data_IF_848313012819
#
_entry.id   IF_848313012819
#
_cell.length_a   1.000
_cell.length_b   1.000
_cell.length_c   1.000
_cell.angle_alpha   90.00
_cell.angle_beta   90.00
_cell.angle_gamma   90.00
#
_symmetry.space_group_name_H-M   'P 1'
#
loop_
_entity.id
_entity.type
_entity.pdbx_description
1 polymer ?
#
# COMPACT_ATOMS: atom_id res chain seq x y z
N UNK A 1 -19.67 -54.14 8.42
CA UNK A 1 -20.29 -53.14 7.57
C UNK A 1 -19.81 -51.91 7.83
N UNK A 2 -18.51 -51.52 7.48
CA UNK A 2 -17.52 -50.28 8.06
C UNK A 2 -18.31 -49.26 7.26
N UNK A 3 -18.70 -48.43 8.34
CA UNK A 3 -18.63 -47.03 8.53
C UNK A 3 -17.37 -46.14 6.99
N UNK A 4 -17.83 -46.01 6.06
CA UNK A 4 -16.94 -45.28 5.36
C UNK A 4 -17.73 -43.51 6.16
N UNK A 5 -16.77 -42.95 6.94
CA UNK A 5 -16.97 -41.87 7.42
C UNK A 5 -16.67 -40.81 6.59
N UNK A 6 -17.99 -40.49 5.68
CA UNK A 6 -17.60 -38.89 4.43
C UNK A 6 -16.70 -38.13 4.81
N UNK A 7 -15.63 -38.16 3.96
CA UNK A 7 -14.43 -37.17 4.11
C UNK A 7 -15.46 -35.53 4.79
N UNK A 8 -15.38 -34.78 5.51
CA UNK A 8 -15.82 -33.98 6.34
C UNK A 8 -15.71 -32.61 5.61
N UNK A 9 -14.41 -32.53 4.40
CA UNK A 9 -14.48 -31.52 3.31
C UNK A 9 -14.67 -32.14 1.90
N UNK A 10 -15.46 -31.55 0.89
CA UNK A 10 -15.34 -32.27 -0.26
C UNK A 10 -14.23 -31.47 -1.27
N UNK A 11 -13.95 -31.98 -2.83
CA UNK A 11 -12.52 -31.11 -3.49
C UNK A 11 -13.14 -29.78 -3.43
N UNK A 12 -14.33 -29.19 -3.86
CA UNK A 12 -15.13 -28.24 -4.05
C UNK A 12 -14.80 -27.41 -2.78
N UNK A 13 -14.78 -27.56 -1.27
CA UNK A 13 -14.68 -26.57 -0.21
C UNK A 13 -12.93 -26.89 -0.30
N UNK A 14 -12.28 -27.42 -0.38
CA UNK A 14 -10.83 -27.43 -0.71
C UNK A 14 -10.41 -26.32 -1.67
N UNK A 15 -11.50 -26.43 -2.67
CA UNK A 15 -10.78 -24.92 -4.01
C UNK A 15 -11.11 -23.96 -3.37
N UNK A 16 -12.42 -23.93 -2.92
CA UNK A 16 -12.93 -22.90 -2.11
C UNK A 16 -12.00 -22.28 -0.98
N UNK A 17 -11.34 -23.01 -0.37
CA UNK A 17 -10.17 -23.09 0.66
C UNK A 17 -9.11 -21.86 0.37
N UNK A 18 -8.56 -22.55 -0.99
CA UNK A 18 -7.19 -22.61 -1.64
C UNK A 18 -7.39 -20.71 -2.29
N UNK A 19 -8.73 -20.35 -2.78
CA UNK A 19 -8.97 -19.52 -2.66
C UNK A 19 -8.84 -18.31 -1.86
N UNK A 20 -9.63 -18.66 -1.26
CA UNK A 20 -9.51 -17.95 0.44
C UNK A 20 -7.97 -17.12 0.95
N UNK A 21 -7.29 -18.30 1.07
CA UNK A 21 -6.13 -18.45 1.63
C UNK A 21 -5.22 -17.48 0.63
N UNK A 22 -5.10 -17.84 -0.89
CA UNK A 22 -4.11 -16.78 -1.61
C UNK A 22 -4.83 -15.50 -1.67
N UNK A 23 -6.33 -14.81 -1.66
CA UNK A 23 -6.71 -13.48 -1.03
C UNK A 23 -5.97 -13.08 0.14
N UNK A 24 -6.30 -13.90 1.44
CA UNK A 24 -5.95 -13.36 2.77
C UNK A 24 -4.57 -13.07 2.81
N UNK A 25 -3.63 -14.04 2.02
CA UNK A 25 -2.32 -13.90 2.19
C UNK A 25 -1.77 -12.88 2.18
N UNK A 26 -2.14 -11.90 1.03
CA UNK A 26 -1.57 -10.49 0.85
C UNK A 26 -1.93 -10.05 1.86
N UNK A 27 -3.36 -9.73 2.33
CA UNK A 27 -2.95 -8.80 3.73
C UNK A 27 -2.33 -9.57 4.98
N UNK A 28 -2.04 -10.93 5.03
CA UNK A 28 -1.54 -11.36 5.92
C UNK A 28 0.34 -10.49 5.56
N UNK A 29 0.75 -10.94 4.70
CA UNK A 29 2.00 -10.64 4.11
C UNK A 29 2.54 -8.94 4.60
N UNK A 30 1.46 -8.20 4.02
CA UNK A 30 1.90 -6.67 4.03
C UNK A 30 1.85 -6.34 5.26
N UNK A 31 0.67 -6.88 6.37
CA UNK A 31 0.56 -6.60 8.00
C UNK A 31 1.99 -6.85 8.16
N UNK A 32 2.33 -8.03 8.02
CA UNK A 32 3.76 -8.67 8.67
C UNK A 32 4.79 -7.72 8.20
N UNK A 33 5.12 -7.47 7.28
CA UNK A 33 5.67 -5.79 6.91
C UNK A 33 5.59 -4.82 7.47
N UNK A 34 4.59 -4.43 7.50
CA UNK A 34 4.04 -3.63 8.53
C UNK A 34 4.28 -3.38 10.22
N UNK A 35 4.14 -4.42 10.68
CA UNK A 35 4.62 -4.97 11.63
C UNK A 35 6.63 -5.00 12.43
N UNK A 36 6.94 -5.21 11.32
CA UNK A 36 8.49 -5.01 11.02
C UNK A 36 8.86 -3.95 12.20
N UNK A 37 9.68 -3.81 13.38
CA UNK A 37 9.94 -2.83 14.19
C UNK A 37 11.39 -2.05 14.03
N UNK A 38 12.19 -3.40 12.78
CA UNK A 38 13.37 -2.69 12.76
C UNK A 38 14.05 -2.17 10.91
N UNK A 39 12.67 -1.70 10.31
CA UNK A 39 12.78 -1.11 9.27
C UNK A 39 12.05 -0.03 9.23
N UNK A 40 12.67 0.80 8.09
CA UNK A 40 11.34 2.12 7.87
C UNK A 40 10.46 1.59 7.10
N UNK A 41 9.13 1.38 8.05
CA UNK A 41 7.74 1.36 7.99
C UNK A 41 7.12 2.03 6.46
N UNK A 42 7.29 3.13 7.00
CA UNK A 42 7.07 4.45 6.11
C UNK A 42 7.36 4.30 4.79
N UNK A 43 8.83 3.99 4.49
CA UNK A 43 8.94 3.66 3.13
C UNK A 43 8.32 2.63 2.33
N UNK A 44 7.99 1.71 2.96
CA UNK A 44 7.04 0.16 2.55
C UNK A 44 5.48 0.61 2.84
N UNK A 45 5.03 1.66 3.53
CA UNK A 45 3.44 1.48 3.69
C UNK A 45 2.74 1.73 2.18
N UNK A 46 3.52 2.17 1.02
CA UNK A 46 3.06 2.76 -0.63
C UNK A 46 3.03 1.38 -1.03
N UNK A 47 3.72 0.47 -1.21
CA UNK A 47 4.51 -0.79 -1.77
C UNK A 47 3.23 -1.61 -1.07
N UNK A 48 3.09 -1.38 -0.13
CA UNK A 48 1.70 -2.17 0.75
C UNK A 48 0.17 -2.23 0.22
N UNK A 49 -0.19 -0.66 0.18
CA UNK A 49 -1.11 0.10 -0.47
C UNK A 49 -1.13 -1.00 -2.04
N UNK A 50 -0.31 -0.81 -2.32
CA UNK A 50 -0.20 -1.47 -4.13
C UNK A 50 -0.54 -2.57 -4.29
N UNK A 51 -0.25 -3.62 -3.49
CA UNK A 51 -0.53 -4.47 -3.27
C UNK A 51 -1.61 -5.16 -3.35
N UNK A 52 -2.13 -4.65 -1.85
CA UNK A 52 -3.66 -4.64 -1.81
C UNK A 52 -4.46 -4.44 -2.71
N UNK A 53 -4.22 -2.96 -3.69
CA UNK A 53 -4.87 -2.58 -4.63
C UNK A 53 -5.30 -3.22 -5.51
N UNK A 54 -3.92 -3.78 -6.38
CA UNK A 54 -3.91 -4.58 -7.38
C UNK A 54 -4.73 -5.94 -7.05
N UNK A 55 -4.45 -6.71 -5.66
CA UNK A 55 -5.42 -7.99 -5.36
C UNK A 55 -6.86 -7.37 -5.01
N UNK A 56 -7.48 -6.08 -4.72
CA UNK A 56 -8.83 -5.75 -4.72
C UNK A 56 -9.35 -5.92 -5.87
N UNK A 57 -8.37 -5.42 -6.66
CA UNK A 57 -9.21 -4.91 -8.56
C UNK A 57 -9.06 -6.75 -9.15
N UNK A 58 -8.31 -7.37 -8.95
CA UNK A 58 -8.12 -8.73 -9.47
C UNK A 58 -9.21 -9.87 -9.22
N UNK A 59 -9.53 -9.75 -7.74
CA UNK A 59 -10.59 -10.38 -7.26
C UNK A 59 -11.86 -9.82 -7.21
N UNK A 60 -12.55 -8.45 -7.65
CA UNK A 60 -13.42 -7.47 -7.36
C UNK A 60 -14.98 -8.56 -7.85
N UNK A 61 -14.39 -8.95 -9.39
CA UNK A 61 -15.83 -9.71 -10.32
C UNK A 61 -15.37 -11.29 -10.23
N UNK A 62 -14.64 -11.80 -9.20
CA UNK A 62 -14.47 -13.13 -8.80
C UNK A 62 -15.82 -13.88 -8.40
N UNK A 63 -16.18 -14.82 -8.47
CA UNK A 63 -17.54 -15.67 -8.77
C UNK A 63 -17.85 -16.27 -7.16
N UNK A 64 -16.83 -16.69 -5.82
CA UNK A 64 -16.33 -16.62 -4.99
C UNK A 64 -16.70 -15.50 -3.59
N UNK A 65 -15.44 -14.92 -4.18
CA UNK A 65 -14.90 -13.59 -3.08
C UNK A 65 -15.76 -12.33 -3.36
N UNK A 66 -16.10 -12.29 -5.03
CA UNK A 66 -16.09 -10.66 -5.45
C UNK A 66 -17.11 -9.76 -4.20
N UNK A 67 -18.43 -10.79 -3.80
CA UNK A 67 -19.11 -9.68 -2.78
C UNK A 67 -18.60 -9.31 -1.68
N UNK A 68 -17.94 -10.16 -1.28
CA UNK A 68 -16.89 -9.81 0.27
C UNK A 68 -15.79 -8.70 -0.32
N UNK A 69 -14.84 -9.03 -1.82
CA UNK A 69 -14.14 -8.23 -1.74
C UNK A 69 -14.53 -6.74 -2.00
N UNK A 70 -15.38 -6.81 -2.74
CA UNK A 70 -16.31 -4.88 -2.95
C UNK A 70 -16.75 -4.52 -1.35
N UNK A 71 -17.27 -5.12 -0.21
CA UNK A 71 -17.20 -5.24 0.90
C UNK A 71 -16.06 -4.32 1.57
N UNK A 72 -14.81 -4.99 1.18
CA UNK A 72 -13.52 -4.68 1.97
C UNK A 72 -13.02 -3.70 1.62
N UNK A 73 -13.32 -3.15 -0.52
CA UNK A 73 -12.62 -2.68 -1.18
C UNK A 73 -13.33 -1.08 -0.47
N UNK A 74 -14.43 -1.26 -0.38
CA UNK A 74 -15.37 0.34 0.34
C UNK A 74 -14.62 0.04 1.47
N UNK A 75 -14.35 -0.33 2.34
CA UNK A 75 -13.71 -0.18 3.57
C UNK A 75 -12.60 0.26 3.69
N UNK A 76 -11.15 -0.08 2.42
CA UNK A 76 -9.93 0.12 2.60
C UNK A 76 -9.99 1.78 1.59
N UNK A 77 -10.72 1.88 0.37
CA UNK A 77 -10.90 2.66 0.14
C UNK A 77 -11.39 3.88 1.24
N UNK A 78 -12.15 3.67 1.91
CA UNK A 78 -12.72 4.49 3.48
C UNK A 78 -11.68 5.31 4.07
N UNK A 79 -10.47 4.17 4.20
CA UNK A 79 -9.24 4.69 4.97
C UNK A 79 -7.68 5.26 4.75
N UNK A 80 -8.08 4.23 3.02
CA UNK A 80 -7.00 4.83 2.45
C UNK A 80 -7.52 6.01 1.34
N UNK A 81 -8.33 6.66 0.89
CA UNK A 81 -8.44 7.91 0.23
C UNK A 81 -7.52 9.09 0.79
N UNK A 82 -6.72 8.82 1.16
CA UNK A 82 -5.76 9.69 1.95
C UNK A 82 -4.74 9.21 2.11
N UNK A 83 -3.48 9.49 1.40
CA UNK A 83 -2.18 8.80 2.30
C UNK A 83 -1.53 9.80 3.17
N UNK A 84 -0.72 9.27 4.36
CA UNK A 84 -0.28 9.63 5.28
C UNK A 84 0.86 10.70 4.87
N UNK A 85 1.21 11.63 4.82
CA UNK A 85 2.31 12.59 4.62
C UNK A 85 3.65 11.97 5.06
N UNK A 86 3.72 11.15 5.87
CA UNK A 86 4.93 10.57 6.51
C UNK A 86 5.55 9.10 5.73
N UNK A 87 4.05 8.55 5.44
CA UNK A 87 4.50 7.39 4.06
C UNK A 87 4.59 7.88 2.86
N UNK A 88 4.05 8.93 2.37
CA UNK A 88 4.68 9.64 1.35
C UNK A 88 5.98 10.24 1.45
N UNK A 89 6.16 10.89 2.32
CA UNK A 89 8.16 11.45 2.58
C UNK A 89 9.10 10.37 2.51
N UNK A 90 8.35 9.61 3.37
CA UNK A 90 9.09 8.14 3.68
C UNK A 90 9.95 7.20 2.51
N UNK A 91 8.85 7.50 1.02
CA UNK A 91 8.84 6.99 -0.28
C UNK A 91 9.81 7.87 -0.85
N UNK A 92 9.61 9.45 -0.39
CA UNK A 92 10.04 10.58 -1.47
C UNK A 92 11.97 9.90 -1.02
N UNK A 93 12.09 10.08 0.39
CA UNK A 93 13.53 9.81 0.78
C UNK A 93 13.84 8.85 0.42
N UNK A 94 13.23 7.69 0.04
CA UNK A 94 14.00 6.59 -0.51
C UNK A 94 14.77 6.82 -2.21
N UNK A 95 16.11 6.91 -2.39
CA UNK A 95 17.01 6.93 -3.50
C UNK A 95 16.24 6.30 -4.78
N UNK A 96 16.03 5.53 -3.90
CA UNK A 96 15.49 4.73 -5.44
C UNK A 96 14.09 5.08 -6.16
N UNK A 97 13.25 5.22 -5.23
CA UNK A 97 12.01 5.67 -5.73
C UNK A 97 11.66 7.38 -5.76
N UNK A 98 12.20 8.41 -4.93
CA UNK A 98 11.88 9.57 -5.23
C UNK A 98 10.42 10.00 -5.20
N UNK A 99 10.17 11.50 -5.93
CA UNK A 99 9.04 11.73 -5.82
C UNK A 99 8.68 10.97 -6.92
N UNK A 100 9.37 11.05 -8.51
CA UNK A 100 8.58 10.31 -9.51
C UNK A 100 8.02 9.13 -9.45
N UNK A 101 8.56 8.15 -8.64
CA UNK A 101 8.10 6.77 -8.17
C UNK A 101 6.95 7.03 -6.96
N UNK A 102 6.80 8.24 -6.31
CA UNK A 102 5.64 8.17 -5.63
C UNK A 102 4.56 8.20 -6.57
N UNK A 103 4.50 9.58 -7.47
CA UNK A 103 3.10 9.71 -8.54
C UNK A 103 3.67 8.34 -8.83
N UNK A 104 3.99 7.59 -9.57
CA UNK A 104 3.60 6.29 -10.72
C UNK A 104 2.73 5.21 -9.94
N UNK A 105 3.31 5.36 -8.27
CA UNK A 105 2.70 4.75 -7.06
C UNK A 105 1.14 4.65 -6.68
N UNK A 106 0.81 6.23 -6.52
CA UNK A 106 -0.47 6.73 -6.51
C UNK A 106 -1.32 6.61 -7.78
N UNK A 107 -0.81 6.93 -9.07
CA UNK A 107 -1.38 6.58 -10.26
C UNK A 107 -2.00 5.06 -10.71
N UNK A 108 -1.09 4.21 -10.30
CA UNK A 108 -0.95 2.72 -10.23
C UNK A 108 -2.38 3.06 -9.32
N UNK A 109 -2.59 3.09 -8.22
CA UNK A 109 -3.25 2.88 -6.95
C UNK A 109 -5.00 3.37 -7.79
N UNK A 110 -4.75 4.61 -8.21
CA UNK A 110 -6.09 5.24 -8.69
C UNK A 110 -6.70 4.18 -10.08
N UNK A 111 -5.62 3.46 -10.68
CA UNK A 111 -5.65 2.97 -11.81
C UNK A 111 -6.86 1.47 -11.19
N UNK A 112 -6.83 1.17 -10.31
CA UNK A 112 -7.47 0.12 -9.35
C UNK A 112 -8.32 0.45 -9.04
N UNK A 113 -8.56 1.59 -7.92
CA UNK A 113 -9.34 1.39 -6.98
C UNK A 113 -10.31 3.36 -6.94
N UNK A 114 -10.29 3.85 -8.25
CA UNK A 114 -10.76 4.87 -8.60
C UNK A 114 -10.78 6.05 -8.00
N UNK A 115 -9.50 6.50 -7.34
CA UNK A 115 -9.16 7.21 -6.10
C UNK A 115 -8.14 8.63 -6.64
N UNK A 116 -8.71 9.50 -6.55
CA UNK A 116 -7.81 10.70 -7.42
C UNK A 116 -7.53 11.32 -6.34
N UNK A 117 -6.06 11.04 -6.81
CA UNK A 117 -4.70 11.41 -5.53
C UNK A 117 -4.30 12.74 -5.75
N UNK A 118 -4.69 13.33 -7.32
CA UNK A 118 -3.91 14.43 -7.93
C UNK A 118 -3.80 16.03 -6.93
N UNK A 119 -4.61 16.36 -6.48
CA UNK A 119 -4.61 17.13 -5.63
C UNK A 119 -3.88 16.96 -4.03
N UNK A 120 -3.95 15.62 -4.01
CA UNK A 120 -2.91 15.27 -2.92
C UNK A 120 -1.28 15.33 -3.08
N UNK A 121 -1.45 15.10 -4.57
CA UNK A 121 -0.13 14.93 -4.72
C UNK A 121 0.81 16.70 -5.08
N UNK A 122 0.16 17.38 -5.39
CA UNK A 122 0.13 18.71 -4.92
C UNK A 122 0.51 19.15 -4.03
N UNK A 123 -0.68 18.88 -2.88
CA UNK A 123 -0.03 19.47 -1.34
C UNK A 123 1.57 18.33 -0.92
N UNK A 124 1.44 16.97 -1.26
CA UNK A 124 2.35 16.57 -0.48
C UNK A 124 4.24 16.96 -1.17
N UNK A 125 4.17 17.61 -2.43
CA UNK A 125 4.76 18.79 -2.91
C UNK A 125 5.55 19.83 -2.42
N UNK A 126 4.37 20.67 -2.40
CA UNK A 126 4.72 22.25 -1.77
C UNK A 126 4.98 21.28 -0.34
N UNK A 127 4.57 20.89 0.52
CA UNK A 127 4.71 20.37 1.61
C UNK A 127 6.66 19.84 1.76
N UNK A 128 6.75 19.45 0.93
CA UNK A 128 8.02 18.72 0.70
C UNK A 128 9.35 20.10 0.43
N UNK A 129 8.45 20.98 -0.35
CA UNK A 129 9.23 21.87 -0.28
C UNK A 129 9.45 23.02 0.44
N UNK A 130 8.44 23.02 1.65
CA UNK A 130 8.06 24.06 2.71
C UNK A 130 9.50 23.54 3.40
N UNK A 131 9.38 21.97 3.46
CA UNK A 131 10.35 21.32 5.05
C UNK A 131 11.81 21.53 4.09
N UNK A 132 11.80 21.58 2.46
CA UNK A 132 13.91 22.09 2.44
C UNK A 132 13.96 23.01 2.48
N UNK A 133 12.76 24.21 2.27
CA UNK A 133 13.22 25.46 2.62
C UNK A 133 13.78 25.83 3.90
N UNK A 134 13.06 25.56 5.08
CA UNK A 134 12.97 25.38 6.38
C UNK A 134 14.43 25.21 6.65
N UNK A 135 15.30 23.76 6.03
CA UNK A 135 16.39 23.03 6.55
C UNK A 135 17.37 24.13 5.58
N UNK A 136 17.31 24.46 3.92
CA UNK A 136 18.31 25.14 3.79
C UNK A 136 18.08 26.77 4.29
N UNK A 137 17.32 27.33 4.76
CA UNK A 137 17.66 28.70 6.16
C UNK A 137 18.23 28.59 7.37
N UNK A 138 17.99 27.05 7.52
CA UNK A 138 18.68 26.56 8.56
C UNK A 138 19.94 26.13 8.40
N UNK A 139 20.98 25.90 7.45
CA UNK A 139 21.44 25.03 7.30
C UNK A 139 22.55 25.16 5.99
N UNK A 140 22.07 25.93 5.28
CA UNK A 140 22.46 26.25 3.85
C UNK A 140 23.98 27.09 3.81
N UNK A 141 23.57 28.04 4.98
CA UNK A 141 25.02 28.88 5.36
C UNK A 141 26.37 28.36 6.17
N UNK A 142 26.15 26.83 6.06
CA UNK A 142 27.04 25.93 7.02
C UNK A 142 27.81 25.12 6.09
N UNK A 143 27.56 25.23 4.81
CA UNK A 143 28.10 24.30 4.12
C UNK A 143 29.14 25.60 3.19
N UNK A 144 28.60 26.89 3.44
CA UNK A 144 30.12 27.85 2.56
C UNK A 144 30.81 28.04 3.11
N UNK A 145 31.78 27.23 4.21
CA UNK A 145 33.30 27.87 4.97
C UNK A 145 34.21 26.58 4.06
N UNK A 146 34.69 27.47 3.03
CA UNK A 146 36.35 26.89 2.31
C UNK A 146 36.84 26.40 3.46
N UNK A 147 37.11 24.75 3.59
CA UNK A 147 37.86 23.39 3.61
C UNK A 147 39.38 24.24 3.64
N UNK A 148 39.88 24.68 5.04
CA UNK A 148 41.54 25.27 5.13
C UNK A 148 42.10 24.18 4.31
#
# INVERSE_FOLDING_TARGET
>A
MTEISRPVLTSDDWHVVKIFVQFLKVFYDSTLTLSRAYYPTSSQAIHQIVEISEMLNMYRDDNILGTAVVAMENKFKKYRSKISFLYALGVILDPRVKLSGLEVFLDYIDSKLDIDFSEQVTDIRTKLFEVFNIYECRFGGVNTQPSE
#
